data_IF_218119832272
#
_entry.id   IF_218119832272
#
_cell.length_a   1.000
_cell.length_b   1.000
_cell.length_c   1.000
_cell.angle_alpha   90.00
_cell.angle_beta   90.00
_cell.angle_gamma   90.00
#
_symmetry.space_group_name_H-M   'P 1'
#
loop_
_entity.id
_entity.type
_entity.pdbx_description
1 polymer ?
#
# COMPACT_ATOMS: atom_id res chain seq x y z
N UNK A 1 11.36 -5.16 -18.89
CA UNK A 1 10.95 -5.21 -18.41
C UNK A 1 10.84 -4.23 -17.81
N UNK A 2 10.82 -3.79 -17.67
CA UNK A 2 10.34 -3.22 -16.28
C UNK A 2 9.26 -3.28 -15.91
N UNK A 3 9.91 -3.29 -14.21
CA UNK A 3 8.61 -3.49 -13.52
C UNK A 3 7.93 -2.53 -13.48
N UNK A 4 6.41 -1.79 -13.49
CA UNK A 4 6.47 -0.79 -13.82
C UNK A 4 5.21 -0.53 -12.10
N UNK A 5 5.99 -1.13 -11.64
CA UNK A 5 5.98 -1.13 -10.10
C UNK A 5 6.11 -0.01 -9.27
N UNK A 6 5.06 0.67 -8.87
CA UNK A 6 5.52 1.98 -7.93
C UNK A 6 4.65 1.93 -6.44
N UNK A 7 5.27 2.36 -5.49
CA UNK A 7 4.90 2.31 -3.63
C UNK A 7 3.95 3.50 -3.87
N UNK A 8 2.72 3.19 -2.97
CA UNK A 8 1.62 3.93 -2.45
C UNK A 8 1.41 3.76 -1.30
N UNK A 9 2.11 2.72 -0.28
CA UNK A 9 1.64 3.32 0.79
C UNK A 9 3.13 2.11 1.40
N UNK A 10 3.14 2.65 2.71
CA UNK A 10 4.22 1.94 3.76
C UNK A 10 3.81 1.95 5.21
N UNK A 11 3.60 1.15 5.87
CA UNK A 11 2.79 0.71 6.80
C UNK A 11 4.33 -0.60 8.06
N UNK A 12 3.90 -0.56 8.54
CA UNK A 12 5.08 -1.42 9.92
C UNK A 12 4.09 -2.65 10.03
N UNK A 13 2.45 -2.69 10.01
CA UNK A 13 2.08 -3.17 10.46
C UNK A 13 1.24 -4.35 9.14
N UNK A 14 1.56 -5.45 8.90
CA UNK A 14 1.43 -6.32 8.06
C UNK A 14 -0.32 -6.45 7.81
N UNK A 15 -0.98 -6.40 8.64
CA UNK A 15 -2.52 -6.42 8.69
C UNK A 15 -3.30 -5.18 7.74
N UNK A 16 -2.56 -4.28 8.35
CA UNK A 16 -2.87 -2.98 7.24
C UNK A 16 -2.31 -2.93 5.77
N UNK A 17 -1.26 -3.83 5.38
CA UNK A 17 -0.93 -3.64 4.47
C UNK A 17 -1.59 -4.72 3.34
N UNK A 18 -2.16 -5.84 4.07
CA UNK A 18 -3.08 -6.77 3.47
C UNK A 18 -4.32 -6.52 3.17
N UNK A 19 -4.74 -5.16 4.48
CA UNK A 19 -5.95 -4.98 3.91
C UNK A 19 -6.31 -3.96 2.84
N UNK A 20 -5.21 -3.51 2.76
CA UNK A 20 -4.85 -2.18 1.67
C UNK A 20 -4.80 -3.10 0.43
N UNK A 21 -3.93 -4.29 0.60
CA UNK A 21 -3.53 -5.12 -0.61
C UNK A 21 -4.68 -5.92 -1.19
N UNK A 22 -5.82 -6.14 -0.74
CA UNK A 22 -7.03 -7.04 -0.72
C UNK A 22 -8.12 -5.84 -1.38
N UNK A 23 -8.10 -4.95 -0.41
CA UNK A 23 -9.45 -3.43 -1.38
C UNK A 23 -8.74 -3.03 -2.39
N UNK A 24 -7.61 -2.56 -2.77
CA UNK A 24 -6.82 -2.64 -4.03
C UNK A 24 -7.19 -3.76 -5.66
N UNK A 25 -7.14 -4.89 -4.78
CA UNK A 25 -6.99 -6.19 -5.54
C UNK A 25 -8.66 -5.84 -6.16
N UNK A 26 -9.49 -6.10 -5.40
CA UNK A 26 -11.22 -5.55 -5.31
C UNK A 26 -11.61 -4.89 -5.99
N UNK A 27 -10.54 -3.75 -6.64
CA UNK A 27 -11.50 -2.39 -7.00
C UNK A 27 -10.34 -2.94 -8.68
N UNK A 28 -10.01 -3.85 -8.80
CA UNK A 28 -9.53 -4.27 -10.39
C UNK A 28 -7.39 -3.75 -10.12
N UNK A 29 -7.54 -3.41 -9.13
CA UNK A 29 -5.81 -2.54 -9.00
C UNK A 29 -4.77 -4.06 -8.70
N UNK A 30 -3.92 -4.03 -9.69
CA UNK A 30 -2.95 -5.24 -9.37
C UNK A 30 -2.46 -4.43 -8.04
N UNK A 31 -1.87 -4.89 -7.21
CA UNK A 31 -1.30 -4.91 -5.99
C UNK A 31 -0.43 -5.88 -5.61
N UNK A 32 0.90 -5.38 -5.08
CA UNK A 32 1.57 -6.91 -4.20
C UNK A 32 2.34 -6.07 -3.01
N UNK A 33 2.68 -6.67 -2.46
CA UNK A 33 3.26 -6.59 -0.88
C UNK A 33 4.93 -6.76 -0.72
N UNK A 34 5.96 -5.79 -0.16
CA UNK A 34 6.66 -5.95 -0.47
C UNK A 34 7.63 -5.58 1.02
N UNK A 35 8.25 -6.80 1.50
CA UNK A 35 8.77 -6.68 2.70
C UNK A 35 10.20 -6.33 2.83
N UNK A 36 10.41 -5.05 3.14
CA UNK A 36 11.54 -4.22 3.26
C UNK A 36 12.28 -4.87 4.54
N UNK A 37 13.32 -5.37 4.37
CA UNK A 37 13.50 -6.05 5.82
C UNK A 37 15.04 -5.64 5.79
N UNK A 38 15.34 -5.21 5.76
CA UNK A 38 17.34 -4.87 5.85
C UNK A 38 18.07 -5.52 7.13
N UNK A 39 18.70 -6.09 7.03
CA UNK A 39 19.16 -7.04 8.90
C UNK A 39 20.22 -5.88 8.79
N UNK A 40 20.75 -5.40 7.97
CA UNK A 40 21.98 -4.46 8.68
C UNK A 40 21.46 -3.50 9.26
N UNK A 41 20.25 -2.68 8.61
CA UNK A 41 19.94 -1.51 9.86
C UNK A 41 18.68 -2.27 10.95
N UNK A 42 18.79 -3.21 11.46
CA UNK A 42 17.59 -3.93 12.44
C UNK A 42 16.36 -3.01 11.94
N UNK A 43 15.99 -2.50 11.17
CA UNK A 43 14.75 -1.63 11.17
C UNK A 43 13.82 -3.01 11.33
N UNK A 44 12.71 -2.51 11.64
CA UNK A 44 11.33 -2.81 12.31
C UNK A 44 10.99 -3.50 11.17
N UNK A 45 11.14 -3.40 9.77
CA UNK A 45 10.14 -4.33 8.89
C UNK A 45 9.70 -3.48 8.05
N UNK A 46 9.68 -3.07 7.06
CA UNK A 46 8.84 -1.56 6.34
C UNK A 46 8.14 -2.57 5.60
N UNK A 47 6.91 -2.76 5.39
CA UNK A 47 6.16 -2.99 4.54
C UNK A 47 5.56 -2.09 3.14
N UNK A 48 5.73 -2.25 2.07
CA UNK A 48 5.27 -1.34 1.30
C UNK A 48 4.25 -2.21 0.21
N UNK A 49 3.39 -1.26 0.16
CA UNK A 49 2.35 -1.68 -0.62
C UNK A 49 2.64 -1.08 -2.23
N UNK A 50 2.57 -1.73 -3.29
CA UNK A 50 2.86 -1.41 -4.23
C UNK A 50 1.54 -1.44 -5.46
N UNK A 51 1.91 -0.34 -6.45
CA UNK A 51 0.35 -1.02 -7.73
C UNK A 51 1.17 -0.73 -9.03
N UNK A 52 0.82 -1.09 -9.71
CA UNK A 52 0.77 -0.77 -11.69
C UNK A 52 0.85 0.69 -11.39
N UNK A 53 2.33 1.19 -12.19
CA UNK A 53 1.92 2.77 -12.55
C UNK A 53 0.37 3.22 -13.05
N UNK A 54 0.12 2.55 -14.04
CA UNK A 54 -0.97 2.45 -14.54
C UNK A 54 -2.33 2.53 -13.77
N UNK A 55 -2.28 2.54 -12.75
CA UNK A 55 -3.15 2.03 -11.83
C UNK A 55 -2.77 3.02 -10.28
N UNK A 56 -2.20 3.76 -10.28
CA UNK A 56 -1.42 4.68 -9.54
C UNK A 56 -2.40 5.34 -8.64
N UNK A 57 -3.00 6.45 -9.85
CA UNK A 57 -3.56 7.24 -9.69
C UNK A 57 -5.53 6.87 -8.48
N UNK A 58 -5.54 5.23 -9.22
CA UNK A 58 -6.55 5.05 -8.68
C UNK A 58 -6.43 4.51 -7.52
N UNK A 59 -4.95 3.89 -6.97
CA UNK A 59 -4.94 3.39 -5.52
C UNK A 59 -4.41 4.52 -4.90
N UNK A 60 -4.00 5.84 -5.67
CA UNK A 60 -4.04 6.60 -4.37
C UNK A 60 -5.08 7.04 -3.94
N UNK A 61 -6.11 7.51 -4.76
CA UNK A 61 -7.38 7.65 -4.23
C UNK A 61 -8.12 6.76 -3.53
N UNK A 62 -8.21 5.22 -3.83
CA UNK A 62 -8.35 4.60 -2.97
C UNK A 62 -8.32 4.83 -1.55
N UNK A 63 -6.47 4.95 -1.23
CA UNK A 63 -6.32 4.75 0.38
C UNK A 63 -6.58 6.09 0.79
N UNK A 64 -6.63 7.42 0.03
CA UNK A 64 -6.86 8.88 0.34
C UNK A 64 -8.11 8.62 1.00
N UNK A 65 -9.33 7.92 0.33
CA UNK A 65 -10.71 7.90 0.78
C UNK A 65 -10.70 7.28 1.81
N UNK A 66 -9.81 5.64 1.93
CA UNK A 66 -10.30 5.18 3.20
C UNK A 66 -9.61 5.99 4.03
N UNK A 67 -8.45 7.01 3.91
CA UNK A 67 -8.29 7.28 5.16
C UNK A 67 -8.58 8.29 5.55
N UNK A 68 -9.51 9.42 4.94
CA UNK A 68 -10.41 10.19 4.99
C UNK A 68 -11.57 9.83 5.90
N UNK A 69 -12.04 8.14 5.30
CA UNK A 69 -12.71 7.95 5.96
C UNK A 69 -12.17 7.96 7.39
N UNK A 70 -11.73 7.56 7.59
CA UNK A 70 -10.95 7.10 9.18
C UNK A 70 -10.63 7.84 9.82
N UNK A 71 -10.42 9.20 9.09
CA UNK A 71 -9.95 10.17 10.10
C UNK A 71 -11.35 10.98 10.55
N UNK A 72 -11.83 10.98 9.82
CA UNK A 72 -13.06 11.56 9.77
C UNK A 72 -13.48 12.13 11.24
N UNK A 73 -14.17 11.29 11.22
CA UNK A 73 -14.49 11.44 13.03
C UNK A 73 -14.41 12.28 13.59
N UNK A 74 -13.84 12.45 13.64
CA UNK A 74 -13.56 13.53 14.50
C UNK A 74 -14.19 14.01 14.92
N UNK A 75 -14.39 14.18 14.65
CA UNK A 75 -14.80 15.16 14.64
C UNK A 75 -15.71 15.32 15.74
#
# INVERSE_FOLDING_TARGET
MESNWVKVYTTKDPVTAEILKQGLIENDIAAVIMNKQDSSYQTFGVIEVLVSKKDFEAADAFINSSDADHTTPEA
#
